data_IF_827848636513
#
_entry.id   IF_827848636513
#
_cell.length_a   1.000
_cell.length_b   1.000
_cell.length_c   1.000
_cell.angle_alpha   90.00
_cell.angle_beta   90.00
_cell.angle_gamma   90.00
#
_symmetry.space_group_name_H-M   'P 1'
#
loop_
_entity.id
_entity.type
_entity.pdbx_description
1 polymer ?
#
# COMPACT_ATOMS: atom_id res chain seq x y z
N UNK A 1 17.21 9.62 -41.12
CA UNK A 1 18.23 9.41 -41.52
C UNK A 1 18.40 7.91 -41.67
N UNK A 2 19.47 7.13 -42.59
CA UNK A 2 19.48 5.87 -43.09
C UNK A 2 20.97 5.39 -42.49
N UNK A 3 20.97 4.33 -41.68
CA UNK A 3 22.41 3.37 -42.55
C UNK A 3 21.85 1.85 -42.34
N UNK A 4 22.13 1.48 -43.57
CA UNK A 4 22.09 0.04 -43.76
C UNK A 4 23.29 -0.81 -44.23
N UNK A 5 24.28 -1.62 -43.58
CA UNK A 5 25.32 -2.07 -44.20
C UNK A 5 24.89 -3.32 -45.00
N UNK A 6 25.76 -2.94 -46.31
CA UNK A 6 25.87 -4.58 -46.93
C UNK A 6 27.07 -4.80 -46.67
N UNK A 7 26.86 -6.21 -46.74
CA UNK A 7 28.02 -7.19 -47.51
C UNK A 7 28.18 -7.42 -48.67
N UNK A 8 28.64 -7.63 -49.54
CA UNK A 8 28.95 -7.78 -51.54
C UNK A 8 29.27 -9.07 -51.31
N UNK A 9 28.50 -10.44 -52.07
CA UNK A 9 29.60 -11.20 -53.21
C UNK A 9 29.18 -10.23 -54.53
N UNK A 10 30.35 -10.51 -55.36
CA UNK A 10 30.61 -9.88 -56.74
C UNK A 10 30.84 -10.57 -57.51
N UNK A 11 29.90 -10.51 -58.64
CA UNK A 11 30.05 -11.40 -60.06
C UNK A 11 31.51 -10.27 -60.69
N UNK A 12 32.42 -11.02 -60.49
CA UNK A 12 33.66 -10.89 -61.80
C UNK A 12 33.95 -11.71 -62.86
N UNK A 13 32.98 -11.67 -64.07
CA UNK A 13 33.49 -12.22 -65.45
C UNK A 13 34.51 -11.08 -65.82
N UNK A 14 35.70 -11.97 -66.38
CA UNK A 14 36.55 -11.03 -67.42
C UNK A 14 37.54 -12.02 -68.09
N UNK A 15 37.16 -12.26 -69.55
CA UNK A 15 37.53 -12.52 -70.75
C UNK A 15 39.51 -12.63 -70.78
N UNK A 16 39.95 -13.76 -70.86
CA UNK A 16 41.63 -13.50 -71.58
C UNK A 16 41.63 -14.36 -72.68
N UNK A 17 41.84 -13.65 -73.99
CA UNK A 17 41.46 -14.62 -75.23
C UNK A 17 42.74 -14.47 -75.82
N UNK A 18 43.61 -16.17 -75.59
CA UNK A 18 45.02 -16.40 -75.87
C UNK A 18 44.39 -17.17 -77.18
N UNK A 19 45.00 -16.77 -78.26
CA UNK A 19 45.16 -17.28 -79.34
C UNK A 19 46.32 -18.12 -79.60
N UNK A 20 46.64 -19.33 -79.39
CA UNK A 20 47.85 -20.52 -79.70
C UNK A 20 46.98 -21.70 -80.05
N UNK A 21 47.84 -21.86 -81.44
CA UNK A 21 47.67 -23.30 -82.15
C UNK A 21 47.11 -24.05 -81.62
N UNK A 22 45.96 -24.28 -82.94
CA UNK A 22 45.25 -25.66 -82.61
C UNK A 22 45.59 -26.69 -82.92
N UNK A 23 46.01 -27.22 -81.71
CA UNK A 23 46.46 -29.31 -81.60
C UNK A 23 44.90 -29.43 -81.26
N UNK A 24 43.91 -29.97 -81.93
CA UNK A 24 43.12 -30.78 -81.50
C UNK A 24 43.33 -31.61 -80.64
N UNK A 25 43.74 -32.19 -79.41
CA UNK A 25 44.06 -33.18 -78.70
C UNK A 25 42.69 -33.97 -78.49
N UNK A 26 41.90 -34.55 -79.25
CA UNK A 26 40.79 -35.45 -78.95
C UNK A 26 40.66 -36.26 -77.72
N UNK A 27 40.45 -35.48 -76.54
CA UNK A 27 40.95 -35.79 -75.27
C UNK A 27 39.52 -37.16 -75.29
N UNK A 28 40.08 -38.34 -74.85
CA UNK A 28 39.51 -40.01 -74.99
C UNK A 28 38.94 -39.59 -73.81
N UNK A 29 37.83 -40.03 -74.00
CA UNK A 29 36.25 -39.53 -73.02
C UNK A 29 36.76 -40.86 -71.94
N UNK A 30 37.03 -40.47 -71.14
CA UNK A 30 37.48 -40.96 -69.50
C UNK A 30 36.68 -42.06 -68.93
N UNK A 31 36.32 -43.38 -69.08
CA UNK A 31 35.39 -43.84 -68.17
C UNK A 31 35.44 -43.75 -66.28
N UNK A 32 34.96 -43.59 -65.59
CA UNK A 32 34.80 -43.62 -64.31
C UNK A 32 35.66 -44.48 -63.92
N UNK A 33 36.78 -44.33 -63.25
CA UNK A 33 37.73 -44.78 -62.37
C UNK A 33 37.40 -45.58 -60.77
N UNK A 34 36.66 -44.31 -60.04
CA UNK A 34 36.57 -43.81 -58.73
C UNK A 34 35.88 -43.25 -58.54
N UNK A 35 34.93 -43.17 -57.42
CA UNK A 35 33.92 -41.81 -56.87
C UNK A 35 34.20 -42.08 -55.11
N UNK A 36 34.06 -41.32 -54.81
CA UNK A 36 34.39 -40.46 -53.41
C UNK A 36 33.51 -40.00 -52.64
N UNK A 37 32.74 -39.91 -51.37
CA UNK A 37 32.18 -38.71 -50.73
C UNK A 37 32.88 -37.86 -49.94
N UNK A 38 32.75 -36.67 -49.78
CA UNK A 38 33.52 -35.61 -48.59
C UNK A 38 33.12 -36.27 -47.04
N UNK A 39 32.16 -36.66 -46.70
CA UNK A 39 31.67 -37.36 -45.66
C UNK A 39 31.55 -38.91 -45.69
N UNK A 40 31.79 -40.21 -44.93
CA UNK A 40 31.75 -41.36 -44.56
C UNK A 40 30.79 -41.57 -43.14
N UNK A 41 30.47 -40.85 -42.71
CA UNK A 41 29.68 -41.11 -41.42
C UNK A 41 29.55 -40.29 -40.50
N UNK A 42 27.90 -39.41 -40.47
CA UNK A 42 27.30 -38.60 -39.60
C UNK A 42 26.24 -38.90 -38.81
N UNK A 43 26.57 -38.24 -37.59
CA UNK A 43 25.23 -38.22 -36.41
C UNK A 43 24.71 -36.81 -36.49
N UNK A 44 23.27 -36.61 -37.06
CA UNK A 44 22.65 -35.48 -37.17
C UNK A 44 21.50 -35.75 -36.76
N UNK A 45 20.99 -34.10 -36.19
CA UNK A 45 19.52 -34.04 -35.91
C UNK A 45 18.42 -34.28 -36.63
N UNK A 46 17.29 -34.73 -36.18
CA UNK A 46 15.70 -35.41 -36.51
C UNK A 46 15.85 -34.07 -37.49
N UNK A 47 14.93 -34.06 -38.96
CA UNK A 47 14.77 -32.42 -39.37
C UNK A 47 15.69 -31.89 -39.73
N UNK A 48 17.15 -31.96 -39.44
CA UNK A 48 18.20 -31.34 -39.99
C UNK A 48 18.25 -31.57 -41.70
N UNK A 49 19.45 -31.03 -42.39
CA UNK A 49 19.79 -30.88 -43.94
C UNK A 49 21.11 -31.19 -43.88
N UNK A 50 21.24 -32.06 -44.80
CA UNK A 50 23.18 -32.14 -44.90
C UNK A 50 23.48 -32.56 -46.79
N UNK A 51 24.07 -31.58 -47.35
CA UNK A 51 24.81 -31.61 -48.52
C UNK A 51 26.20 -32.89 -48.40
N UNK A 52 25.89 -33.78 -49.24
CA UNK A 52 26.87 -34.70 -49.51
C UNK A 52 27.64 -34.56 -50.66
N UNK A 53 28.64 -33.95 -51.53
CA UNK A 53 29.65 -33.91 -51.98
C UNK A 53 30.46 -35.06 -52.55
N UNK A 54 30.18 -35.74 -53.49
CA UNK A 54 30.45 -36.61 -54.73
C UNK A 54 31.39 -36.08 -55.69
N UNK A 55 32.94 -36.11 -55.71
CA UNK A 55 34.10 -36.60 -56.10
C UNK A 55 33.99 -37.71 -57.27
N UNK A 56 34.36 -37.39 -58.47
CA UNK A 56 34.40 -38.13 -59.30
C UNK A 56 36.07 -38.04 -60.03
N UNK A 57 36.43 -39.42 -60.27
CA UNK A 57 37.98 -39.41 -60.93
C UNK A 57 38.04 -40.27 -62.02
N UNK A 58 38.21 -40.15 -63.37
CA UNK A 58 39.55 -38.88 -63.08
C UNK A 58 38.23 -37.38 -63.27
N UNK A 59 38.61 -36.37 -62.96
CA UNK A 59 37.88 -35.14 -63.17
C UNK A 59 37.39 -34.41 -64.79
N UNK A 60 37.62 -35.32 -65.85
CA UNK A 60 36.86 -35.10 -66.58
C UNK A 60 36.16 -36.21 -67.38
N UNK A 61 35.99 -37.89 -66.75
CA UNK A 61 35.01 -38.67 -66.53
C UNK A 61 33.77 -38.11 -67.26
N UNK A 62 33.12 -39.22 -68.13
CA UNK A 62 32.02 -38.66 -68.87
C UNK A 62 31.23 -39.93 -68.46
N UNK A 63 29.90 -39.47 -67.66
CA UNK A 63 29.02 -40.37 -67.36
C UNK A 63 27.35 -39.66 -67.17
N UNK A 64 26.39 -40.67 -67.24
CA UNK A 64 25.43 -40.39 -67.62
C UNK A 64 24.33 -39.64 -66.45
N UNK A 65 24.51 -40.41 -65.06
CA UNK A 65 24.10 -39.46 -63.86
C UNK A 65 24.59 -40.14 -62.59
N UNK A 66 24.49 -39.46 -61.93
CA UNK A 66 24.32 -40.00 -60.23
C UNK A 66 23.37 -40.86 -60.11
N UNK A 67 23.30 -41.90 -59.54
CA UNK A 67 22.12 -42.82 -58.39
C UNK A 67 22.50 -42.77 -57.41
N UNK A 68 21.51 -41.84 -56.35
CA UNK A 68 21.49 -41.64 -54.91
C UNK A 68 20.45 -42.65 -54.40
N UNK A 69 20.85 -43.46 -53.08
CA UNK A 69 20.10 -44.41 -52.59
C UNK A 69 20.02 -44.02 -51.01
N UNK A 70 18.62 -44.08 -50.00
CA UNK A 70 18.93 -44.85 -49.01
C UNK A 70 18.87 -45.52 -48.96
N UNK A 71 19.47 -46.20 -47.46
CA UNK A 71 18.78 -47.47 -46.81
C UNK A 71 17.20 -47.64 -46.11
N UNK A 72 17.52 -46.92 -45.76
CA UNK A 72 15.55 -46.43 -45.47
C UNK A 72 15.28 -44.95 -45.39
N UNK A 73 14.74 -44.75 -46.45
CA UNK A 73 14.07 -43.18 -46.63
C UNK A 73 13.14 -42.23 -45.61
N UNK A 74 12.99 -43.45 -44.81
CA UNK A 74 12.02 -43.48 -43.21
C UNK A 74 12.80 -43.15 -42.35
N UNK A 75 13.95 -43.10 -42.36
CA UNK A 75 14.71 -42.34 -41.66
C UNK A 75 15.98 -41.15 -41.78
N UNK A 76 16.62 -41.41 -43.18
CA UNK A 76 16.73 -40.75 -43.79
C UNK A 76 16.97 -40.49 -45.42
N UNK A 77 16.15 -39.43 -46.24
CA UNK A 77 16.06 -39.31 -47.58
C UNK A 77 17.43 -38.38 -48.10
N UNK A 78 17.39 -38.63 -49.71
CA UNK A 78 18.22 -37.88 -50.41
C UNK A 78 17.60 -37.93 -51.74
N UNK A 79 17.94 -36.32 -52.20
CA UNK A 79 17.88 -36.22 -53.90
C UNK A 79 18.62 -36.01 -54.28
N UNK A 80 18.68 -36.24 -55.82
CA UNK A 80 19.22 -36.18 -57.26
C UNK A 80 20.66 -35.29 -57.09
N UNK A 81 20.76 -34.04 -56.19
CA UNK A 81 21.59 -33.41 -56.36
C UNK A 81 22.79 -34.05 -54.86
N UNK A 82 22.03 -35.06 -53.92
CA UNK A 82 23.42 -35.14 -52.68
C UNK A 82 22.60 -34.39 -51.34
N UNK A 83 21.51 -33.62 -51.68
CA UNK A 83 20.81 -33.20 -50.50
C UNK A 83 20.20 -34.12 -49.22
N UNK A 84 20.41 -34.09 -48.56
CA UNK A 84 20.50 -35.40 -47.50
C UNK A 84 19.41 -35.00 -46.40
N UNK A 85 18.30 -35.52 -46.18
CA UNK A 85 17.42 -35.03 -44.95
C UNK A 85 17.00 -36.27 -43.95
N UNK A 86 17.01 -35.62 -42.73
CA UNK A 86 16.92 -36.33 -41.39
C UNK A 86 15.24 -36.50 -41.59
N UNK A 87 14.57 -37.57 -41.80
CA UNK A 87 13.03 -37.91 -41.70
C UNK A 87 12.37 -38.76 -40.48
N UNK A 88 13.32 -39.67 -39.78
CA UNK A 88 13.49 -41.04 -38.91
C UNK A 88 14.59 -40.93 -37.88
N UNK A 89 14.13 -41.25 -36.78
CA UNK A 89 15.43 -41.97 -35.80
C UNK A 89 15.81 -42.62 -36.20
N UNK A 90 17.19 -43.07 -35.88
CA UNK A 90 17.76 -44.37 -36.01
C UNK A 90 18.97 -44.39 -37.12
N UNK A 91 19.33 -45.32 -37.83
CA UNK A 91 20.63 -45.60 -38.63
C UNK A 91 20.32 -45.98 -39.70
N UNK A 92 21.19 -45.39 -40.59
CA UNK A 92 20.53 -45.49 -42.34
C UNK A 92 21.96 -45.45 -42.83
N UNK A 93 22.21 -45.58 -44.17
CA UNK A 93 23.14 -45.38 -45.47
C UNK A 93 22.90 -44.47 -46.42
N UNK A 94 23.24 -43.55 -46.96
CA UNK A 94 23.65 -42.91 -48.38
C UNK A 94 24.24 -43.49 -49.21
N UNK A 95 24.16 -44.10 -50.62
CA UNK A 95 25.44 -44.72 -50.99
C UNK A 95 24.57 -44.19 -52.53
N UNK A 96 25.82 -43.24 -52.88
CA UNK A 96 25.95 -42.74 -54.49
C UNK A 96 26.69 -43.48 -55.20
N UNK A 97 26.28 -43.67 -56.63
CA UNK A 97 26.52 -44.61 -57.57
C UNK A 97 26.84 -43.55 -58.18
N UNK A 98 27.72 -44.38 -59.81
CA UNK A 98 28.13 -43.90 -60.87
C UNK A 98 28.80 -44.99 -61.88
N UNK A 99 28.07 -45.70 -62.43
CA UNK A 99 28.31 -46.75 -63.57
C UNK A 99 28.51 -47.97 -62.73
N UNK A 100 29.73 -48.47 -61.92
CA UNK A 100 30.10 -49.50 -61.10
C UNK A 100 30.94 -48.97 -59.83
N UNK A 101 31.07 -48.02 -60.17
CA UNK A 101 31.65 -47.45 -58.55
C UNK A 101 30.39 -47.06 -57.81
N UNK A 102 30.90 -46.95 -56.08
CA UNK A 102 29.85 -46.68 -55.39
C UNK A 102 30.53 -46.33 -53.75
N UNK A 103 30.15 -45.29 -53.63
CA UNK A 103 30.44 -44.83 -52.44
C UNK A 103 29.30 -44.26 -50.91
N UNK A 104 29.63 -44.36 -49.82
CA UNK A 104 28.55 -44.54 -48.72
C UNK A 104 28.76 -43.72 -47.95
N UNK A 105 27.91 -43.14 -47.53
CA UNK A 105 27.76 -42.24 -45.89
C UNK A 105 26.98 -43.00 -45.33
N UNK A 106 27.64 -43.30 -43.88
CA UNK A 106 26.70 -43.40 -42.63
C UNK A 106 25.86 -42.36 -42.23
N UNK A 107 24.48 -42.57 -41.56
CA UNK A 107 23.71 -41.67 -41.18
C UNK A 107 23.02 -41.83 -39.54
N UNK A 108 23.13 -41.54 -38.68
CA UNK A 108 22.79 -41.70 -36.78
C UNK A 108 21.92 -40.38 -36.95
N UNK A 109 20.45 -41.21 -36.79
CA UNK A 109 19.64 -39.57 -36.72
C UNK A 109 18.85 -39.67 -35.14
N UNK A 110 19.58 -38.55 -34.90
CA UNK A 110 19.44 -38.57 -33.11
C UNK A 110 18.02 -37.36 -32.46
N UNK A 111 17.28 -37.45 -31.75
CA UNK A 111 16.58 -36.74 -30.82
C UNK A 111 17.19 -34.83 -30.55
N UNK A 112 16.92 -33.90 -31.39
CA UNK A 112 17.65 -32.92 -30.70
C UNK A 112 17.43 -32.48 -29.32
N UNK A 113 18.23 -31.68 -28.73
CA UNK A 113 18.47 -31.77 -27.46
C UNK A 113 18.47 -30.17 -27.17
N UNK A 114 17.52 -29.77 -25.68
CA UNK A 114 17.63 -28.11 -25.49
C UNK A 114 19.28 -27.78 -25.46
N UNK A 115 19.82 -26.87 -26.41
CA UNK A 115 21.48 -25.81 -26.43
C UNK A 115 21.10 -24.70 -25.79
N UNK A 116 20.22 -23.83 -25.01
CA UNK A 116 19.52 -22.83 -24.92
C UNK A 116 18.42 -22.49 -24.58
N UNK A 117 18.03 -21.39 -23.35
CA UNK A 117 16.67 -21.10 -23.37
C UNK A 117 16.45 -18.89 -23.66
N UNK A 118 16.31 -18.48 -23.98
CA UNK A 118 16.22 -16.79 -23.93
C UNK A 118 14.64 -16.44 -23.53
N UNK A 119 14.82 -15.20 -22.51
CA UNK A 119 13.65 -14.00 -22.36
C UNK A 119 13.64 -13.02 -23.61
N UNK A 120 12.40 -12.73 -24.00
CA UNK A 120 12.35 -11.74 -24.63
C UNK A 120 12.33 -10.13 -24.09
N UNK A 121 12.71 -10.67 -22.54
CA UNK A 121 12.90 -9.08 -21.56
C UNK A 121 14.17 -10.03 -20.38
N UNK A 122 15.04 -8.98 -19.97
CA UNK A 122 15.73 -9.32 -19.13
C UNK A 122 15.55 -8.30 -17.47
N UNK A 123 15.34 -7.20 -17.80
CA UNK A 123 14.65 -6.36 -16.91
C UNK A 123 13.47 -5.41 -17.25
N UNK A 124 12.99 -5.55 -15.84
CA UNK A 124 11.49 -4.62 -16.40
C UNK A 124 11.39 -3.75 -14.99
N UNK A 125 10.15 -2.50 -15.23
CA UNK A 125 9.67 -1.71 -14.11
C UNK A 125 7.68 -2.17 -14.06
N UNK A 126 7.15 -2.52 -13.06
CA UNK A 126 5.84 -2.36 -13.14
C UNK A 126 5.34 -2.15 -12.24
N UNK A 127 4.32 -1.68 -11.79
CA UNK A 127 3.57 -1.16 -10.48
C UNK A 127 2.87 -2.17 -9.84
N UNK A 128 2.59 -2.39 -8.45
CA UNK A 128 1.98 -2.86 -7.59
C UNK A 128 0.34 -3.46 -8.03
N UNK A 129 0.00 -4.57 -8.33
CA UNK A 129 -1.26 -5.24 -8.92
C UNK A 129 -1.16 -5.60 -10.58
N UNK A 130 -0.12 -4.77 -11.06
CA UNK A 130 0.37 -4.79 -12.66
C UNK A 130 0.36 -6.40 -13.31
N UNK A 131 0.16 -6.75 -14.05
CA UNK A 131 1.06 -7.85 -14.93
C UNK A 131 2.07 -7.77 -16.35
N UNK A 132 2.66 -9.01 -16.33
CA UNK A 132 3.35 -8.76 -17.35
C UNK A 132 3.76 -10.20 -18.34
N UNK A 133 3.01 -10.51 -19.36
CA UNK A 133 3.51 -11.50 -19.87
C UNK A 133 5.02 -11.82 -20.14
N UNK A 134 6.24 -12.72 -19.71
CA UNK A 134 7.20 -12.81 -20.10
C UNK A 134 6.95 -13.94 -21.57
N UNK A 135 8.01 -14.01 -22.24
CA UNK A 135 8.02 -15.05 -23.32
C UNK A 135 9.49 -15.96 -23.60
N UNK A 136 9.77 -17.15 -23.22
CA UNK A 136 10.62 -17.61 -23.49
C UNK A 136 11.22 -18.64 -24.31
N UNK A 137 12.14 -18.01 -25.30
CA UNK A 137 12.35 -18.99 -26.83
C UNK A 137 13.54 -20.23 -26.48
N UNK A 138 12.84 -21.39 -26.62
CA UNK A 138 14.15 -22.38 -26.62
C UNK A 138 14.81 -23.03 -28.16
N UNK A 139 16.17 -23.11 -27.90
CA UNK A 139 17.08 -23.48 -28.70
C UNK A 139 16.89 -25.18 -28.69
N UNK A 140 17.05 -25.43 -30.21
CA UNK A 140 16.41 -25.10 -31.33
C UNK A 140 14.98 -25.17 -31.40
N UNK A 141 14.43 -23.95 -31.91
CA UNK A 141 12.73 -23.52 -31.82
C UNK A 141 11.58 -24.59 -32.89
N UNK A 142 13.01 -25.55 -33.09
CA UNK A 142 12.13 -26.52 -33.36
C UNK A 142 11.79 -27.64 -32.76
N UNK A 143 11.97 -27.76 -31.50
CA UNK A 143 11.83 -28.55 -30.36
C UNK A 143 9.79 -28.33 -29.55
N UNK A 144 9.48 -29.20 -30.33
CA UNK A 144 8.18 -29.26 -29.86
C UNK A 144 7.58 -29.23 -28.09
N UNK A 145 8.32 -30.23 -27.93
CA UNK A 145 7.92 -31.26 -26.28
C UNK A 145 8.88 -30.76 -25.05
N UNK A 146 9.06 -29.36 -25.27
CA UNK A 146 9.71 -28.75 -24.47
C UNK A 146 9.10 -28.18 -23.12
N UNK A 147 8.99 -28.16 -21.53
CA UNK A 147 8.55 -27.51 -20.95
C UNK A 147 9.33 -26.81 -20.21
N UNK A 148 8.66 -25.21 -20.16
CA UNK A 148 9.61 -24.49 -19.93
C UNK A 148 9.03 -24.35 -18.24
N UNK A 149 10.25 -24.28 -17.62
CA UNK A 149 9.42 -24.57 -16.01
C UNK A 149 9.92 -22.27 -15.14
N UNK A 150 8.84 -22.10 -14.90
CA UNK A 150 8.85 -20.95 -14.36
C UNK A 150 9.20 -20.88 -12.82
N UNK A 151 9.66 -19.84 -12.25
CA UNK A 151 9.62 -19.82 -10.81
C UNK A 151 10.54 -18.09 -10.42
N UNK A 152 10.16 -17.50 -9.43
CA UNK A 152 10.30 -16.73 -9.01
C UNK A 152 11.47 -16.52 -7.43
N UNK A 153 12.84 -15.91 -7.40
CA UNK A 153 13.02 -16.03 -6.19
C UNK A 153 12.35 -14.93 -5.35
N UNK A 154 11.66 -14.19 -5.35
CA UNK A 154 10.45 -13.98 -4.44
C UNK A 154 8.73 -13.68 -5.10
N UNK A 155 7.94 -14.37 -4.77
CA UNK A 155 6.60 -14.16 -4.60
C UNK A 155 5.73 -13.85 -4.29
N UNK A 156 6.55 -12.99 -2.92
CA UNK A 156 5.49 -11.86 -2.08
C UNK A 156 5.91 -10.41 -2.84
N UNK A 157 6.92 -10.13 -3.85
CA UNK A 157 6.55 -9.03 -4.42
C UNK A 157 6.75 -9.34 -6.15
N UNK A 158 7.11 -10.64 -6.80
CA UNK A 158 6.04 -10.71 -7.94
C UNK A 158 6.46 -12.18 -8.19
N UNK A 159 4.99 -12.64 -8.70
CA UNK A 159 5.00 -13.95 -8.42
C UNK A 159 4.71 -14.35 -10.20
N UNK A 160 4.84 -15.54 -10.70
CA UNK A 160 4.83 -15.99 -12.10
C UNK A 160 4.22 -17.32 -12.09
N UNK A 161 3.25 -17.53 -13.06
CA UNK A 161 2.59 -18.25 -13.54
C UNK A 161 3.49 -19.55 -14.37
N UNK A 162 3.12 -20.80 -14.85
CA UNK A 162 4.27 -21.46 -15.69
C UNK A 162 3.35 -21.10 -16.74
N UNK A 163 2.88 -20.25 -17.25
CA UNK A 163 2.57 -19.86 -18.84
C UNK A 163 3.78 -18.19 -18.72
N UNK A 164 4.20 -18.31 -18.27
CA UNK A 164 5.33 -16.69 -18.09
C UNK A 164 4.74 -15.41 -17.40
N UNK A 165 3.38 -15.58 -17.00
CA UNK A 165 2.77 -14.32 -16.58
C UNK A 165 2.96 -13.92 -15.11
N UNK A 166 3.67 -12.60 -15.10
CA UNK A 166 4.11 -12.09 -13.97
C UNK A 166 3.10 -11.39 -13.68
N UNK A 167 3.01 -11.16 -12.07
CA UNK A 167 2.32 -10.25 -10.93
C UNK A 167 3.33 -9.44 -10.46
N UNK A 168 3.09 -8.13 -9.82
CA UNK A 168 3.75 -7.39 -9.28
C UNK A 168 2.47 -7.44 -7.73
N UNK A 169 3.37 -8.21 -6.74
CA UNK A 169 2.47 -8.69 -5.46
C UNK A 169 2.96 -7.61 -4.60
N UNK A 170 3.95 -7.16 -4.70
CA UNK A 170 4.59 -5.73 -3.43
C UNK A 170 5.64 -5.00 -3.89
N UNK A 171 6.10 -3.87 -3.55
CA UNK A 171 6.72 -3.18 -3.75
C UNK A 171 8.56 -3.74 -3.64
N UNK A 172 9.54 -3.53 -4.72
CA UNK A 172 10.77 -4.63 -4.08
C UNK A 172 11.21 -5.07 -5.85
N UNK A 173 12.00 -5.54 -5.51
CA UNK A 173 12.59 -6.81 -6.70
C UNK A 173 13.02 -7.88 -6.36
N UNK A 174 12.44 -8.94 -7.67
CA UNK A 174 12.84 -10.22 -7.62
C UNK A 174 13.02 -10.33 -9.38
N UNK A 175 13.30 -11.91 -8.84
CA UNK A 175 14.13 -12.28 -10.02
C UNK A 175 13.24 -13.65 -10.64
N UNK A 176 12.76 -13.47 -12.05
CA UNK A 176 11.98 -14.32 -12.56
C UNK A 176 12.69 -15.06 -13.59
N UNK A 177 13.10 -16.70 -13.14
CA UNK A 177 13.96 -17.33 -14.54
C UNK A 177 12.97 -18.42 -14.60
N UNK A 178 13.53 -18.52 -16.13
CA UNK A 178 12.58 -19.77 -16.84
C UNK A 178 13.79 -20.70 -17.15
N UNK A 179 13.60 -21.70 -17.18
CA UNK A 179 14.38 -23.31 -17.05
C UNK A 179 13.59 -24.42 -18.01
N UNK A 180 14.60 -24.33 -19.28
CA UNK A 180 14.42 -25.85 -20.20
C UNK A 180 15.69 -26.47 -20.05
N UNK A 181 15.61 -27.74 -19.64
CA UNK A 181 16.71 -28.65 -19.10
C UNK A 181 17.64 -28.38 -17.93
N UNK A 182 18.94 -27.78 -18.89
CA UNK A 182 20.19 -27.46 -17.56
C UNK A 182 20.52 -25.53 -18.30
N UNK A 183 19.53 -25.50 -18.66
CA UNK A 183 19.54 -24.02 -19.46
C UNK A 183 18.44 -23.26 -18.64
N UNK A 184 18.77 -21.98 -17.80
CA UNK A 184 17.88 -20.79 -17.74
C UNK A 184 18.21 -19.46 -18.10
N UNK A 185 16.86 -18.98 -18.19
CA UNK A 185 17.24 -17.57 -18.42
C UNK A 185 16.39 -16.80 -17.63
N UNK A 186 16.92 -15.20 -17.40
CA UNK A 186 16.72 -14.54 -15.71
C UNK A 186 15.81 -12.93 -16.21
N UNK A 187 14.70 -12.98 -16.01
CA UNK A 187 14.46 -11.24 -15.96
C UNK A 187 14.38 -10.62 -14.55
N UNK A 188 15.10 -9.68 -14.36
CA UNK A 188 14.58 -8.65 -13.01
C UNK A 188 13.44 -7.61 -13.23
N UNK A 189 12.69 -8.32 -12.72
CA UNK A 189 11.24 -7.39 -12.31
C UNK A 189 11.34 -6.59 -11.38
N UNK A 190 11.09 -5.80 -10.98
CA UNK A 190 11.28 -4.11 -10.24
C UNK A 190 9.88 -3.77 -10.31
N UNK A 191 9.09 -3.53 -9.16
CA UNK A 191 7.95 -3.40 -8.66
C UNK A 191 7.80 -2.29 -7.89
N UNK A 192 7.44 -1.00 -8.49
CA UNK A 192 6.97 -0.04 -7.77
C UNK A 192 6.08 0.53 -7.36
N UNK A 193 5.50 1.32 -6.21
CA UNK A 193 4.41 1.84 -5.50
C UNK A 193 3.49 2.29 -6.61
N UNK A 194 2.16 2.24 -6.50
CA UNK A 194 1.37 3.01 -7.17
C UNK A 194 0.90 4.57 -5.85
N UNK A 195 1.98 5.36 -6.75
CA UNK A 195 1.94 6.71 -5.81
C UNK A 195 0.24 7.53 -5.85
N UNK A 196 0.63 8.65 -4.81
CA UNK A 196 -0.86 8.94 -4.81
C UNK A 196 -0.95 10.40 -5.66
N UNK A 197 -2.17 10.03 -6.11
CA UNK A 197 -2.37 11.11 -7.28
C UNK A 197 -3.04 12.68 -6.93
N UNK A 198 -3.63 12.45 -5.63
CA UNK A 198 -4.83 13.48 -5.01
C UNK A 198 -4.84 13.16 -3.77
N UNK A 199 -4.99 13.71 -2.44
CA UNK A 199 -6.10 13.98 -2.10
C UNK A 199 -6.19 14.92 -1.42
N UNK A 200 -8.15 15.02 -1.31
CA UNK A 200 -9.18 15.75 -1.20
C UNK A 200 -9.67 15.58 0.27
N UNK A 201 -10.33 16.54 0.87
CA UNK A 201 -11.30 16.71 1.87
C UNK A 201 -12.20 17.04 2.16
N UNK A 202 -12.82 16.12 3.02
CA UNK A 202 -14.45 16.30 3.24
C UNK A 202 -14.65 17.67 3.38
N UNK A 203 -13.99 18.63 3.64
CA UNK A 203 -14.48 20.10 4.11
C UNK A 203 -13.17 20.88 3.28
N UNK A 204 -13.54 21.80 1.99
CA UNK A 204 -12.41 22.49 1.65
C UNK A 204 -12.54 24.26 2.43
N UNK A 205 -13.34 24.29 3.39
CA UNK A 205 -13.40 25.69 4.28
C UNK A 205 -14.27 25.76 5.52
N UNK A 206 -13.74 25.59 6.98
CA UNK A 206 -14.42 25.67 8.29
C UNK A 206 -14.53 26.71 8.78
N UNK A 207 -15.43 26.97 9.53
CA UNK A 207 -15.27 28.10 10.71
C UNK A 207 -15.61 27.67 12.07
N UNK A 208 -14.63 28.11 12.74
CA UNK A 208 -14.76 27.33 14.34
C UNK A 208 -14.70 28.51 15.31
N UNK A 209 -14.92 28.97 16.17
CA UNK A 209 -14.84 29.79 16.78
C UNK A 209 -13.26 29.09 18.51
N UNK A 210 -12.55 30.11 19.10
CA UNK A 210 -11.54 29.73 19.77
C UNK A 210 -12.16 28.59 20.81
N UNK A 211 -11.10 27.51 20.73
CA UNK A 211 -11.32 26.39 21.45
C UNK A 211 -12.03 24.88 21.14
N UNK A 212 -12.54 25.54 19.62
CA UNK A 212 -13.62 24.40 18.92
C UNK A 212 -12.97 23.46 18.34
N UNK A 213 -13.60 22.57 18.05
CA UNK A 213 -12.62 21.31 17.14
C UNK A 213 -13.70 20.90 16.06
N UNK A 214 -12.95 20.55 15.38
CA UNK A 214 -13.42 19.72 13.60
C UNK A 214 -12.39 18.78 13.34
N UNK A 215 -12.93 17.55 12.50
CA UNK A 215 -12.79 16.24 12.20
C UNK A 215 -12.90 16.56 10.81
N UNK A 216 -11.54 16.43 9.95
CA UNK A 216 -11.37 16.80 8.17
C UNK A 216 -11.02 15.14 8.01
N UNK A 217 -11.62 14.99 7.14
CA UNK A 217 -11.28 13.41 6.64
C UNK A 217 -11.06 14.03 5.15
N UNK A 218 -9.37 13.04 5.22
CA UNK A 218 -8.89 12.96 3.90
C UNK A 218 -8.94 11.47 2.98
N UNK A 219 -9.42 12.17 1.88
CA UNK A 219 -9.25 10.78 1.08
C UNK A 219 -8.08 11.21 -0.34
N UNK A 220 -7.55 9.98 -0.26
CA UNK A 220 -6.25 9.41 -1.11
C UNK A 220 -6.73 8.77 -2.30
N UNK A 221 -6.44 9.34 -3.31
CA UNK A 221 -6.51 8.64 -4.68
C UNK A 221 -5.24 8.46 -5.63
N UNK A 222 -5.03 7.33 -6.13
CA UNK A 222 -6.14 6.34 -6.40
C UNK A 222 -6.54 5.64 -5.54
N UNK A 223 -7.55 4.39 -5.99
CA UNK A 223 -8.44 4.13 -4.51
C UNK A 223 -7.02 2.49 -4.10
N UNK A 224 -6.40 2.28 -5.01
CA UNK A 224 -5.07 1.36 -5.16
C UNK A 224 -3.83 1.80 -4.94
N UNK A 225 -4.14 2.99 -4.57
CA UNK A 225 -2.48 3.69 -4.11
C UNK A 225 -1.94 3.45 -2.41
N UNK A 226 -0.41 2.79 -2.89
CA UNK A 226 0.10 1.39 -2.28
C UNK A 226 0.57 2.10 -0.61
N UNK A 227 0.65 3.35 -0.74
CA UNK A 227 1.00 3.97 0.70
C UNK A 227 -0.40 5.24 0.75
N UNK A 228 -1.06 4.99 1.76
CA UNK A 228 -2.69 6.35 2.14
C UNK A 228 -2.09 7.02 3.39
N UNK A 229 -0.49 6.66 3.84
CA UNK A 229 -0.19 7.55 5.32
C UNK A 229 -0.21 9.21 4.93
N UNK A 230 -1.47 10.14 5.60
CA UNK A 230 -1.63 11.13 5.46
C UNK A 230 -0.81 11.75 6.51
N UNK A 231 0.31 12.86 6.58
CA UNK A 231 0.30 13.99 7.43
C UNK A 231 -0.21 15.04 7.30
N UNK A 232 -0.38 15.46 8.36
CA UNK A 232 -1.38 16.78 8.68
C UNK A 232 -0.34 18.09 9.19
N UNK A 233 -0.38 19.14 8.28
CA UNK A 233 0.36 20.30 8.56
C UNK A 233 -0.85 21.39 8.84
N UNK A 234 -0.65 22.95 9.77
CA UNK A 234 -1.31 23.70 9.95
C UNK A 234 -0.04 24.99 9.37
N UNK A 235 -0.27 26.41 8.85
CA UNK A 235 0.24 27.22 8.00
C UNK A 235 0.31 28.13 9.21
N UNK A 236 -0.44 28.71 10.60
CA UNK A 236 -0.31 28.47 11.58
C UNK A 236 -0.80 27.99 13.08
N UNK A 237 0.31 27.56 13.70
CA UNK A 237 -0.28 26.78 15.11
C UNK A 237 -0.72 27.63 16.23
N UNK A 238 -0.79 29.29 16.06
CA UNK A 238 -1.06 29.89 17.03
C UNK A 238 -2.63 30.48 16.68
N UNK A 239 -3.05 30.03 15.71
CA UNK A 239 -4.06 30.23 15.20
C UNK A 239 -4.94 29.27 15.21
N UNK A 240 -5.18 27.89 14.24
CA UNK A 240 -4.93 26.55 14.59
C UNK A 240 -4.49 25.26 14.25
N UNK A 241 -4.60 24.34 15.32
CA UNK A 241 -3.67 23.06 15.49
C UNK A 241 -4.34 22.15 14.54
N UNK A 242 -3.30 20.85 14.29
CA UNK A 242 -4.24 20.09 13.52
C UNK A 242 -3.24 18.70 14.33
N UNK A 243 -3.88 17.76 14.37
CA UNK A 243 -3.31 16.44 14.94
C UNK A 243 -3.31 15.01 13.76
N UNK A 244 -2.29 14.29 14.50
CA UNK A 244 -2.15 13.19 13.49
C UNK A 244 -3.26 12.25 12.80
N UNK A 245 -4.50 12.45 13.20
CA UNK A 245 -5.55 11.95 12.63
C UNK A 245 -6.40 12.99 12.22
N UNK A 246 -5.86 14.50 11.89
CA UNK A 246 -6.98 15.19 11.11
C UNK A 246 -8.11 16.37 11.62
N UNK A 247 -8.18 15.76 13.15
CA UNK A 247 -8.58 16.69 14.28
C UNK A 247 -8.12 18.18 14.11
N UNK A 248 -9.03 19.42 13.77
CA UNK A 248 -8.16 20.60 13.69
C UNK A 248 -8.61 21.08 15.46
N UNK A 249 -7.97 21.69 15.76
CA UNK A 249 -8.63 23.07 17.18
C UNK A 249 -8.03 24.52 16.85
N UNK A 250 -9.22 25.38 17.14
CA UNK A 250 -9.09 26.30 17.16
C UNK A 250 -8.42 27.13 18.60
N UNK A 251 -7.27 28.10 18.11
CA UNK A 251 -6.45 28.59 19.23
C UNK A 251 -6.65 30.21 19.14
N UNK A 252 -6.76 30.44 18.20
CA UNK A 252 -6.93 32.49 18.64
C UNK A 252 -7.37 32.63 16.99
N UNK A 253 -8.11 33.79 17.41
CA UNK A 253 -8.97 34.48 16.30
C UNK A 253 -7.86 34.89 14.84
N UNK A 254 -8.44 34.88 13.84
CA UNK A 254 -7.22 34.52 12.44
C UNK A 254 -7.82 33.34 10.99
N UNK A 255 -7.14 33.75 10.44
CA UNK A 255 -6.88 32.47 9.55
C UNK A 255 -5.72 31.76 9.18
N UNK A 256 -6.01 30.70 9.47
CA UNK A 256 -4.84 29.47 8.66
C UNK A 256 -5.53 28.55 8.06
N UNK A 257 -4.73 27.86 6.99
CA UNK A 257 -4.95 26.78 6.39
C UNK A 257 -4.24 25.33 6.76
N UNK A 258 -5.36 24.23 6.89
CA UNK A 258 -4.59 23.14 7.40
C UNK A 258 -4.58 22.11 6.04
N UNK A 259 -3.27 21.39 6.08
CA UNK A 259 -3.16 20.79 4.90
C UNK A 259 -2.77 19.19 5.12
N UNK A 260 -3.81 18.36 4.45
CA UNK A 260 -3.01 16.76 4.17
C UNK A 260 -2.58 16.70 3.42
N UNK A 261 -1.34 16.21 3.51
CA UNK A 261 -0.75 15.53 2.16
C UNK A 261 -0.26 14.03 2.55
N UNK A 262 -0.08 13.23 1.18
CA UNK A 262 -0.17 12.16 1.03
C UNK A 262 0.88 11.73 -0.20
N UNK A 263 2.05 11.10 0.08
CA UNK A 263 3.74 11.57 -1.22
C UNK A 263 3.74 12.75 -1.13
N UNK A 264 3.67 13.32 -2.77
CA UNK A 264 3.56 14.12 -3.52
C UNK A 264 1.96 15.23 -3.77
N UNK A 265 1.05 14.29 -3.12
CA UNK A 265 -0.24 15.06 -3.18
C UNK A 265 -0.57 15.53 -2.06
N UNK A 266 -1.59 16.91 -2.56
CA UNK A 266 -2.53 17.29 -0.83
C UNK A 266 -3.44 18.13 -1.47
N UNK A 267 -4.10 17.83 -0.19
CA UNK A 267 -5.49 18.69 -0.06
C UNK A 267 -5.64 19.49 1.07
N UNK A 268 -6.34 21.01 0.70
CA UNK A 268 -6.11 22.29 1.83
C UNK A 268 -7.58 22.57 2.29
N UNK A 269 -7.88 22.82 3.83
CA UNK A 269 -8.36 23.31 4.26
C UNK A 269 -8.71 25.12 4.78
N UNK A 270 -9.23 25.65 4.12
CA UNK A 270 -9.46 27.10 4.73
C UNK A 270 -9.81 26.68 6.33
N UNK A 271 -9.62 27.33 7.28
CA UNK A 271 -9.82 27.66 8.78
C UNK A 271 -9.97 28.85 9.07
N UNK A 272 -11.18 29.60 8.99
CA UNK A 272 -11.67 30.70 9.63
C UNK A 272 -11.75 30.10 11.14
N UNK A 273 -10.71 31.15 12.22
CA UNK A 273 -11.24 31.01 13.53
C UNK A 273 -11.83 32.19 13.89
N UNK A 274 -13.07 32.70 14.31
CA UNK A 274 -13.99 33.83 14.94
C UNK A 274 -13.08 34.24 16.23
N UNK A 275 -13.64 35.02 16.85
CA UNK A 275 -13.84 35.34 18.23
C UNK A 275 -14.65 34.33 18.57
N UNK A 276 -14.65 33.96 20.28
CA UNK A 276 -15.25 33.28 20.88
C UNK A 276 -16.82 34.13 20.98
N UNK A 277 -17.88 33.44 20.64
CA UNK A 277 -19.35 34.45 20.89
C UNK A 277 -20.00 33.70 21.99
N UNK A 278 -20.91 34.74 22.98
CA UNK A 278 -21.32 34.35 23.92
C UNK A 278 -20.53 34.55 25.46
N UNK A 279 -20.92 34.36 26.33
CA UNK A 279 -20.37 34.35 27.49
C UNK A 279 -19.62 33.17 27.60
N UNK A 280 -18.57 33.15 28.23
CA UNK A 280 -18.00 31.85 28.33
C UNK A 280 -17.54 31.50 30.18
N UNK A 281 -18.00 30.47 31.12
CA UNK A 281 -18.13 30.77 31.66
C UNK A 281 -16.78 29.54 33.07
N UNK A 282 -16.05 29.97 33.33
CA UNK A 282 -15.38 29.08 34.75
C UNK A 282 -16.00 28.36 35.90
N UNK A 283 -15.00 27.17 35.97
CA UNK A 283 -15.70 26.61 37.43
C UNK A 283 -15.40 27.97 38.32
N UNK A 284 -16.42 28.32 39.01
CA UNK A 284 -16.27 29.58 40.53
C UNK A 284 -17.37 30.98 39.73
N UNK A 285 -17.47 31.01 38.42
CA UNK A 285 -17.87 32.34 38.28
C UNK A 285 -19.21 32.27 38.52
N UNK A 286 -19.79 33.04 39.05
CA UNK A 286 -21.18 33.42 39.59
C UNK A 286 -21.99 34.08 38.25
N UNK A 287 -23.03 33.50 37.88
CA UNK A 287 -23.72 33.38 36.47
C UNK A 287 -25.05 34.40 36.61
N UNK A 288 -25.32 35.53 36.48
CA UNK A 288 -26.76 35.77 36.48
C UNK A 288 -27.70 35.82 35.94
N UNK A 289 -28.76 34.38 35.66
CA UNK A 289 -29.28 33.84 34.75
C UNK A 289 -30.67 34.28 35.13
N UNK A 290 -31.70 35.50 34.47
CA UNK A 290 -33.22 35.93 34.69
C UNK A 290 -33.38 36.77 36.30
N UNK A 291 -32.00 36.91 36.88
CA UNK A 291 -32.12 37.63 37.92
C UNK A 291 -31.27 37.31 39.02
N UNK A 292 -30.92 35.32 38.78
CA UNK A 292 -30.65 34.74 39.59
C UNK A 292 -29.21 34.22 39.28
N UNK A 293 -28.24 34.26 40.82
CA UNK A 293 -27.07 34.27 40.96
C UNK A 293 -26.59 32.73 40.88
N UNK A 294 -25.63 32.13 40.29
CA UNK A 294 -25.69 30.51 40.18
C UNK A 294 -23.83 30.54 40.09
N UNK A 295 -23.61 29.53 41.01
CA UNK A 295 -21.98 29.44 41.04
C UNK A 295 -21.59 28.68 40.16
N UNK A 296 -20.85 28.61 38.74
CA UNK A 296 -20.60 27.61 37.76
C UNK A 296 -19.76 26.65 38.18
N UNK A 297 -20.11 25.10 38.31
CA UNK A 297 -19.46 24.01 39.23
C UNK A 297 -18.54 22.84 38.15
N UNK A 298 -19.07 22.84 36.90
CA UNK A 298 -18.54 21.87 35.95
C UNK A 298 -18.89 22.73 34.46
N UNK A 299 -17.88 22.07 33.52
CA UNK A 299 -18.13 22.83 32.33
C UNK A 299 -17.78 22.06 31.39
N UNK A 300 -18.56 22.00 30.39
CA UNK A 300 -18.09 21.19 29.34
C UNK A 300 -17.71 21.86 27.70
N UNK A 301 -17.13 21.43 26.81
CA UNK A 301 -17.31 22.63 25.45
C UNK A 301 -16.29 23.98 25.65
N UNK A 302 -15.14 23.62 26.35
CA UNK A 302 -14.35 24.61 27.07
C UNK A 302 -14.79 25.83 27.51
N UNK A 303 -16.41 25.69 28.06
CA UNK A 303 -16.74 26.55 28.97
C UNK A 303 -17.71 27.84 28.42
N UNK A 304 -18.00 27.02 27.13
CA UNK A 304 -19.41 27.64 26.23
C UNK A 304 -20.72 26.72 27.41
N UNK A 305 -20.60 25.53 27.50
CA UNK A 305 -21.50 24.99 27.98
C UNK A 305 -21.01 24.01 29.54
N UNK A 306 -22.13 23.16 30.20
CA UNK A 306 -21.68 23.16 31.59
C UNK A 306 -23.36 23.26 32.70
N UNK A 307 -23.33 22.89 33.92
CA UNK A 307 -23.98 23.16 34.98
C UNK A 307 -23.53 24.36 36.24
N UNK A 308 -24.46 24.95 36.39
CA UNK A 308 -24.75 25.84 37.45
C UNK A 308 -25.21 25.17 38.65
N UNK A 309 -24.41 26.29 39.88
CA UNK A 309 -25.26 25.25 41.39
C UNK A 309 -25.25 26.37 41.58
N UNK A 310 -27.33 26.40 41.69
CA UNK A 310 -28.07 27.14 40.80
C UNK A 310 -28.94 28.44 42.68
N UNK A 311 -28.91 28.99 42.59
CA UNK A 311 -29.34 30.05 43.57
C UNK A 311 -30.80 30.94 43.48
N UNK A 312 -32.11 30.39 43.49
CA UNK A 312 -33.06 30.73 44.56
C UNK A 312 -33.99 29.60 44.56
N UNK A 313 -35.02 29.53 45.64
CA UNK A 313 -36.20 28.71 45.35
C UNK A 313 -36.96 29.17 44.47
N UNK A 314 -36.94 29.18 42.72
CA UNK A 314 -37.56 29.29 42.05
C UNK A 314 -37.86 27.80 41.58
N UNK A 315 -39.40 27.49 41.99
CA UNK A 315 -39.92 26.16 41.77
C UNK A 315 -40.07 25.74 40.30
N UNK A 316 -40.16 26.87 39.30
CA UNK A 316 -39.50 26.83 37.65
C UNK A 316 -38.67 26.65 36.84
N UNK A 317 -37.86 26.50 38.01
CA UNK A 317 -36.42 26.57 37.35
C UNK A 317 -35.89 25.27 37.03
N UNK A 318 -36.25 24.15 36.30
CA UNK A 318 -35.54 23.29 35.66
C UNK A 318 -34.75 23.65 34.91
N UNK A 319 -33.19 23.41 35.06
CA UNK A 319 -32.13 23.05 34.30
C UNK A 319 -31.68 23.68 33.24
N UNK A 320 -31.10 24.85 33.37
CA UNK A 320 -30.05 25.63 32.57
C UNK A 320 -28.46 24.75 32.63
N UNK A 321 -28.96 23.40 31.59
CA UNK A 321 -28.12 22.90 30.95
C UNK A 321 -27.63 23.71 30.05
N UNK A 322 -26.14 23.95 29.94
CA UNK A 322 -26.11 24.63 28.54
C UNK A 322 -25.66 23.52 27.08
N UNK A 323 -25.60 22.40 27.58
CA UNK A 323 -24.84 20.88 26.81
C UNK A 323 -25.65 19.67 27.90
N UNK A 324 -25.70 18.56 26.60
CA UNK A 324 -27.26 18.09 26.64
C UNK A 324 -27.61 17.67 27.63
N UNK A 325 -27.11 16.68 28.61
CA UNK A 325 -28.11 15.88 29.68
C UNK A 325 -27.80 15.75 30.75
N UNK A 326 -29.17 15.35 31.81
CA UNK A 326 -28.96 15.99 33.13
C UNK A 326 -28.51 15.17 34.44
N UNK A 327 -27.69 16.40 35.23
CA UNK A 327 -27.55 16.53 36.46
C UNK A 327 -27.43 17.19 37.30
N UNK A 328 -27.98 17.77 38.62
CA UNK A 328 -28.20 18.90 39.40
C UNK A 328 -27.26 18.72 40.82
N UNK A 329 -26.72 19.98 41.19
CA UNK A 329 -25.75 19.81 42.91
C UNK A 329 -25.69 21.56 43.05
N UNK A 330 -25.70 22.00 44.21
CA UNK A 330 -24.50 22.98 44.82
C UNK A 330 -23.94 22.50 46.55
N UNK A 331 -22.63 23.04 46.23
CA UNK A 331 -22.26 21.86 47.47
C UNK A 331 -20.95 22.53 48.27
N UNK A 332 -20.60 22.04 49.98
CA UNK A 332 -19.81 22.18 50.57
C UNK A 332 -19.11 21.77 51.91
N UNK A 333 -19.64 21.32 52.80
CA UNK A 333 -19.50 20.62 53.80
C UNK A 333 -18.70 19.42 54.04
N UNK A 334 -18.12 18.91 54.99
CA UNK A 334 -17.37 17.92 55.28
C UNK A 334 -17.79 16.68 55.86
N UNK A 335 -19.08 16.67 55.50
CA UNK A 335 -19.45 14.88 56.14
C UNK A 335 -20.74 14.62 55.70
N UNK A 336 -21.65 15.47 56.45
CA UNK A 336 -23.07 15.90 55.91
C UNK A 336 -23.43 17.33 55.67
N UNK A 337 -23.69 17.60 54.27
CA UNK A 337 -23.28 18.74 54.16
C UNK A 337 -24.68 20.16 54.61
N UNK A 338 -25.52 19.11 55.40
CA UNK A 338 -26.52 19.92 56.07
C UNK A 338 -25.81 21.04 57.48
N UNK A 339 -24.67 20.39 57.70
CA UNK A 339 -24.00 21.45 58.96
C UNK A 339 -22.95 22.50 58.38
N UNK A 340 -22.89 22.63 57.12
CA UNK A 340 -22.03 23.96 57.02
C UNK A 340 -23.09 24.69 55.95
N UNK A 341 -24.18 24.43 55.27
CA UNK A 341 -25.51 25.33 55.22
C UNK A 341 -25.77 25.83 56.36
N UNK A 342 -25.88 25.41 57.33
CA UNK A 342 -26.62 25.94 58.90
C UNK A 342 -25.17 27.05 59.65
N UNK A 343 -23.71 26.98 58.63
CA UNK A 343 -22.95 27.76 59.48
C UNK A 343 -22.97 29.19 58.43
N UNK A 344 -23.37 28.60 56.98
CA UNK A 344 -23.60 30.29 55.95
C UNK A 344 -24.80 30.94 56.61
N UNK A 345 -25.92 30.09 56.82
CA UNK A 345 -27.11 30.47 57.57
C UNK A 345 -26.64 31.76 58.77
N UNK A 346 -25.50 31.12 59.46
CA UNK A 346 -25.30 32.21 61.04
C UNK A 346 -24.51 33.66 60.45
N UNK A 347 -24.34 33.98 59.10
CA UNK A 347 -23.17 34.64 58.90
C UNK A 347 -24.04 36.11 58.93
N UNK A 348 -23.52 37.22 59.18
CA UNK A 348 -24.00 38.92 59.32
C UNK A 348 -24.25 39.13 57.94
N UNK A 349 -25.03 39.90 57.49
CA UNK A 349 -25.50 40.56 56.19
C UNK A 349 -25.38 38.98 55.19
N UNK A 350 -26.03 37.71 56.04
CA UNK A 350 -25.72 36.88 54.53
C UNK A 350 -26.73 37.07 53.75
N UNK A 351 -28.23 37.48 53.56
CA UNK A 351 -29.13 37.62 52.97
C UNK A 351 -28.82 38.64 51.90
N UNK A 352 -27.72 39.41 51.68
CA UNK A 352 -26.93 40.32 50.61
C UNK A 352 -25.38 40.20 50.50
N UNK A 353 -24.55 39.54 51.23
CA UNK A 353 -23.14 39.50 51.23
C UNK A 353 -22.89 38.48 50.74
N UNK A 354 -23.73 37.33 50.85
CA UNK A 354 -24.33 35.62 50.12
C UNK A 354 -25.12 35.63 49.24
N UNK A 355 -25.23 36.43 48.34
CA UNK A 355 -26.22 36.01 47.27
C UNK A 355 -26.46 34.99 46.63
N UNK A 356 -25.27 35.03 46.14
CA UNK A 356 -25.15 33.08 45.35
C UNK A 356 -24.57 32.89 46.84
N UNK A 357 -25.33 32.32 47.48
CA UNK A 357 -25.02 31.22 48.64
C UNK A 357 -26.45 31.14 49.82
N UNK A 358 -27.12 32.36 49.88
CA UNK A 358 -28.78 32.78 50.77
C UNK A 358 -29.82 31.73 49.76
N UNK A 359 -29.61 31.44 48.64
CA UNK A 359 -30.34 31.09 47.31
C UNK A 359 -30.34 29.52 46.94
N UNK A 360 -28.81 29.47 47.04
CA UNK A 360 -29.04 28.28 46.83
C UNK A 360 -29.80 27.34 47.83
N UNK A 361 -29.55 27.38 49.17
CA UNK A 361 -30.44 27.15 50.20
C UNK A 361 -31.93 27.33 49.98
N UNK A 362 -32.14 28.23 49.08
CA UNK A 362 -33.40 28.53 48.59
C UNK A 362 -33.47 27.11 47.36
N UNK A 363 -32.73 26.97 46.54
CA UNK A 363 -33.42 26.46 45.17
C UNK A 363 -33.36 25.17 45.79
N UNK A 364 -32.23 24.55 46.97
CA UNK A 364 -32.89 22.77 46.74
C UNK A 364 -33.47 22.92 47.87
N UNK A 365 -33.57 23.99 48.98
CA UNK A 365 -34.42 23.82 50.55
C UNK A 365 -33.58 24.12 51.13
N UNK A 366 -34.41 24.21 52.85
CA UNK A 366 -33.48 24.18 54.17
C UNK A 366 -32.98 22.66 54.60
N UNK A 367 -33.86 22.24 53.95
CA UNK A 367 -33.31 20.49 53.98
C UNK A 367 -32.35 19.92 52.58
N UNK A 368 -32.35 20.79 51.65
CA UNK A 368 -31.11 20.58 50.88
C UNK A 368 -29.75 21.27 51.89
N UNK A 369 -28.71 21.21 51.53
CA UNK A 369 -27.68 21.89 51.64
C UNK A 369 -26.55 21.38 51.04
N UNK A 370 -25.52 22.11 51.06
CA UNK A 370 -24.44 22.52 50.42
C UNK A 370 -23.63 20.46 50.90
N UNK A 371 -24.09 19.53 49.74
CA UNK A 371 -23.48 18.34 50.45
C UNK A 371 -22.30 18.39 50.39
N UNK A 372 -21.75 17.46 51.64
CA UNK A 372 -20.43 17.46 51.71
C UNK A 372 -20.12 16.42 50.62
N UNK A 373 -18.54 16.57 50.83
CA UNK A 373 -17.73 16.08 49.90
C UNK A 373 -17.83 14.27 50.19
N UNK A 374 -18.25 13.86 50.34
CA UNK A 374 -18.85 12.58 50.53
C UNK A 374 -20.08 11.93 49.90
N UNK A 375 -21.40 12.94 49.94
CA UNK A 375 -22.58 12.38 48.61
C UNK A 375 -22.24 12.43 46.89
N UNK A 376 -21.71 13.41 46.60
CA UNK A 376 -21.89 13.69 45.48
C UNK A 376 -20.66 13.26 44.54
N UNK A 377 -20.15 11.77 44.74
CA UNK A 377 -19.83 11.11 43.75
C UNK A 377 -20.31 9.70 43.70
N UNK A 378 -20.62 9.22 44.76
CA UNK A 378 -21.24 7.67 45.26
C UNK A 378 -22.06 7.04 44.48
N UNK A 379 -22.60 8.39 43.62
CA UNK A 379 -23.87 8.14 42.19
C UNK A 379 -22.92 7.12 41.51
N UNK A 380 -21.49 6.75 40.92
CA UNK A 380 -20.89 7.17 40.30
C UNK A 380 -19.75 5.69 39.98
N UNK A 381 -19.94 5.04 41.30
CA UNK A 381 -18.98 4.04 42.02
C UNK A 381 -19.77 2.68 41.02
N UNK A 382 -20.91 2.21 40.68
CA UNK A 382 -21.43 1.09 40.53
C UNK A 382 -21.31 1.12 39.13
N UNK A 383 -21.30 -0.18 38.50
CA UNK A 383 -21.15 -0.54 36.86
C UNK A 383 -22.41 -0.67 35.84
N UNK A 384 -23.34 -0.75 36.44
CA UNK A 384 -25.34 0.14 35.57
C UNK A 384 -25.37 0.78 35.50
N UNK A 385 -24.67 1.64 36.69
CA UNK A 385 -24.58 3.54 36.90
C UNK A 385 -23.56 4.10 36.06
N UNK A 386 -22.74 3.63 35.67
CA UNK A 386 -21.59 4.10 34.83
C UNK A 386 -21.63 5.62 34.61
N UNK A 387 -22.75 5.89 33.63
CA UNK A 387 -23.33 7.00 32.89
C UNK A 387 -23.62 8.03 34.25
N UNK A 388 -24.16 7.75 35.23
CA UNK A 388 -25.59 9.04 35.90
C UNK A 388 -24.74 9.74 36.72
N UNK A 389 -23.41 9.31 37.30
CA UNK A 389 -22.02 10.51 37.79
C UNK A 389 -20.95 11.03 37.91
N UNK A 390 -21.23 11.09 36.23
CA UNK A 390 -20.74 11.12 34.51
C UNK A 390 -20.12 10.28 34.11
N UNK A 391 -19.23 10.53 33.15
CA UNK A 391 -18.43 9.60 32.75
C UNK A 391 -17.79 10.50 31.11
N UNK A 392 -16.48 10.81 31.06
CA UNK A 392 -15.94 11.32 30.18
C UNK A 392 -14.45 11.89 30.46
N UNK A 393 -13.07 11.13 30.67
CA UNK A 393 -11.95 11.44 30.14
C UNK A 393 -11.57 10.62 29.12
N UNK A 394 -11.14 11.01 28.13
CA UNK A 394 -11.09 10.17 26.66
C UNK A 394 -9.41 9.26 26.75
N UNK A 395 -9.42 8.26 25.80
CA UNK A 395 -8.34 7.43 25.36
C UNK A 395 -6.93 7.76 25.46
N UNK A 396 -6.82 6.82 26.28
CA UNK A 396 -4.55 5.95 26.16
C UNK A 396 -4.34 4.78 26.60
N UNK A 397 -4.84 5.09 27.91
CA UNK A 397 -3.83 3.99 28.56
C UNK A 397 -5.31 3.18 29.31
N UNK A 398 -5.15 1.60 29.60
CA UNK A 398 -5.84 0.98 30.33
C UNK A 398 -5.13 0.78 31.53
N UNK A 399 -6.07 2.11 31.86
CA UNK A 399 -6.00 1.80 33.94
C UNK A 399 -6.95 0.42 34.42
N UNK A 400 -6.53 -0.44 35.18
CA UNK A 400 -6.78 -1.11 35.87
C UNK A 400 -7.67 -1.06 36.79
N UNK A 401 -8.91 -1.99 37.29
CA UNK A 401 -9.79 -2.05 37.97
C UNK A 401 -9.70 -0.92 39.08
N UNK A 402 -10.98 -0.25 39.57
CA UNK A 402 -10.89 0.74 40.58
C UNK A 402 -10.35 2.21 40.86
N UNK A 403 -11.28 3.01 40.77
CA UNK A 403 -10.87 4.23 42.05
C UNK A 403 -12.41 5.06 41.42
N UNK A 404 -12.87 5.89 42.26
CA UNK A 404 -14.13 6.24 42.03
C UNK A 404 -13.42 7.51 43.35
N UNK A 405 -13.60 8.61 43.13
CA UNK A 405 -13.11 9.72 44.22
C UNK A 405 -14.05 10.97 44.05
N UNK A 406 -13.52 11.15 45.52
CA UNK A 406 -14.54 12.25 46.73
C UNK A 406 -13.37 12.04 48.05
N UNK A 407 -13.67 13.88 48.60
CA UNK A 407 -13.28 13.71 49.90
C UNK A 407 -13.53 15.21 50.43
N UNK A 408 -13.95 15.45 51.76
CA UNK A 408 -14.14 16.24 52.51
C UNK A 408 -13.01 17.23 52.92
N UNK A 409 -13.03 18.89 53.00
CA UNK A 409 -11.96 19.56 53.00
C UNK A 409 -10.57 18.97 54.82
N UNK A 410 -9.43 19.57 54.84
CA UNK A 410 -9.03 20.24 55.43
C UNK A 410 -7.77 21.06 55.33
N UNK A 411 -7.01 21.80 55.58
CA UNK A 411 -5.13 21.60 55.78
C UNK A 411 -4.81 21.82 54.10
N UNK A 412 -3.86 21.87 53.79
CA UNK A 412 -2.85 22.55 53.17
C UNK A 412 -1.31 22.90 52.85
N UNK A 413 -0.81 22.95 52.00
CA UNK A 413 0.42 22.90 51.71
C UNK A 413 1.07 21.69 50.90
N UNK A 414 1.62 21.92 49.80
CA UNK A 414 2.61 23.15 49.00
C UNK A 414 2.28 23.63 47.79
N UNK A 415 2.71 24.65 47.14
CA UNK A 415 2.94 25.46 45.76
C UNK A 415 3.07 24.17 44.50
N UNK A 416 2.52 24.22 43.68
CA UNK A 416 2.77 24.21 41.68
C UNK A 416 2.21 25.10 41.16
N UNK A 417 2.76 25.44 40.13
CA UNK A 417 2.28 26.77 39.53
C UNK A 417 1.42 25.61 38.11
N UNK A 418 0.55 25.73 37.56
CA UNK A 418 -0.36 25.18 36.41
C UNK A 418 -1.49 26.39 35.15
N UNK A 419 -0.69 26.18 34.15
CA UNK A 419 -0.96 26.95 33.23
C UNK A 419 -2.84 26.91 32.70
N UNK A 420 -3.10 27.78 31.81
CA UNK A 420 -4.73 28.07 31.89
C UNK A 420 -5.60 26.94 31.58
N UNK A 421 -5.06 25.36 31.83
CA UNK A 421 -5.92 24.98 30.75
C UNK A 421 -6.93 23.22 30.88
N UNK A 422 -6.50 22.96 32.69
CA UNK A 422 -6.31 21.85 33.63
C UNK A 422 -7.40 22.04 35.21
N UNK A 423 -9.00 22.93 34.15
CA UNK A 423 -9.58 23.38 35.99
C UNK A 423 -10.68 22.08 36.23
N UNK A 424 -10.65 21.09 35.51
CA UNK A 424 -12.58 20.58 35.74
C UNK A 424 -12.66 19.36 36.71
N UNK A 425 -11.64 18.58 36.83
CA UNK A 425 -11.98 16.94 37.07
C UNK A 425 -12.33 16.72 38.24
N UNK A 426 -12.67 17.68 39.41
CA UNK A 426 -12.90 17.37 40.77
C UNK A 426 -13.81 16.90 41.18
N UNK A 427 -15.17 17.71 41.12
CA UNK A 427 -16.20 17.35 42.23
C UNK A 427 -17.90 17.08 41.09
N UNK A 428 -18.57 16.92 41.89
CA UNK A 428 -19.98 16.90 42.72
C UNK A 428 -20.63 15.84 41.34
N UNK A 429 -21.81 14.83 41.84
CA UNK A 429 -23.21 14.69 41.78
C UNK A 429 -23.99 13.67 43.25
N UNK A 430 -24.90 14.13 43.61
CA UNK A 430 -25.39 13.35 45.10
C UNK A 430 -26.25 12.23 45.13
N UNK A 431 -26.30 11.32 46.20
CA UNK A 431 -27.31 11.00 46.92
C UNK A 431 -27.14 10.09 48.18
N UNK A 432 -27.21 9.77 49.32
CA UNK A 432 -28.33 9.25 50.27
C UNK A 432 -28.66 7.92 50.92
N UNK A 433 -28.92 7.71 52.35
CA UNK A 433 -29.37 6.52 52.61
C UNK A 433 -29.08 5.82 53.90
N UNK A 434 -29.20 5.70 54.68
CA UNK A 434 -30.50 5.66 55.92
C UNK A 434 -30.20 5.87 57.50
N UNK A 435 -31.88 5.85 57.68
CA UNK A 435 -32.78 6.03 59.05
C UNK A 435 -31.94 5.12 60.54
N UNK A 436 -31.29 5.65 61.58
CA UNK A 436 -32.18 5.26 62.85
C UNK A 436 -32.41 6.51 63.67
#
# INVERSE_FOLDING_TARGET
MKNLIFVKVVVAVMSAAALASCSTANEESAAVTSISLDQTELTVDLYSTTQLTLTVTPSNAQYDAVEWISSSESVVSVDGNGLVTAEGLGEATVTARVDRCMAQCHFEVVKPVVTGISLDQTSVEILVDETLQLVATVTPETLTDVTVIWESSNASIANVNQGGLVTGNGVGEAKITASAGDFSAVCIVKVLPIEAESVTLNKSEITLEVSDSERLIATVGPVNTTDKTVSWTTSDDKIATVDGNGTVTAVAEGEAVITAACGKASGSCKVTVTPMTGVRYNIGDIIEVDGHKAFVFYITDNGRHGKAMSEEYTTEFWTYLWSSENVLVGASSTTDGRENTEKVKAMPNYETSYSAFKWIEDTFGPDWYMPAQEEAAQVFTSGENKSRYITALDTSTELSASTYAYVSGSSYSDSFTIEPSEKLFGILHLRAVCEF
#
